data_IF_261226940957
#
_entry.id   IF_261226940957
#
_cell.length_a   1.000
_cell.length_b   1.000
_cell.length_c   1.000
_cell.angle_alpha   90.00
_cell.angle_beta   90.00
_cell.angle_gamma   90.00
#
_symmetry.space_group_name_H-M   'P 1'
#
loop_
_entity.id
_entity.type
_entity.pdbx_description
1 polymer ?
#
# COMPACT_ATOMS: atom_id res chain seq x y z
N UNK A 1 -6.48 26.23 8.17
CA UNK A 1 -5.85 26.23 8.92
C UNK A 1 -5.30 25.27 8.96
N UNK A 2 -5.54 23.43 8.61
CA UNK A 2 -4.37 22.54 8.67
C UNK A 2 -4.41 22.45 7.34
N UNK A 3 -4.24 23.12 6.01
CA UNK A 3 -3.53 23.04 4.98
C UNK A 3 -2.55 24.12 4.87
N UNK A 4 -3.05 25.42 5.58
CA UNK A 4 -1.94 26.25 5.57
C UNK A 4 -0.83 25.48 6.36
N UNK A 5 -1.09 25.05 7.80
CA UNK A 5 0.13 24.59 8.43
C UNK A 5 1.18 24.09 7.58
N UNK A 6 0.46 22.75 6.79
CA UNK A 6 1.27 21.60 5.83
C UNK A 6 1.89 22.32 4.92
N UNK A 7 1.39 23.76 4.45
CA UNK A 7 2.10 24.18 3.07
C UNK A 7 3.49 25.31 3.74
N UNK A 8 3.20 25.31 5.30
CA UNK A 8 4.39 26.08 5.96
C UNK A 8 5.54 24.61 6.17
N UNK A 9 5.20 23.09 6.01
CA UNK A 9 5.80 22.18 6.54
C UNK A 9 5.84 22.01 8.18
N UNK A 10 4.41 22.64 8.53
CA UNK A 10 4.65 22.25 9.89
C UNK A 10 3.52 20.66 10.09
N UNK A 11 3.75 19.64 9.81
CA UNK A 11 3.01 18.57 9.23
C UNK A 11 2.24 18.22 10.59
N UNK A 12 2.57 18.06 11.90
CA UNK A 12 2.27 18.05 13.00
C UNK A 12 0.99 18.72 13.62
N UNK A 13 1.18 19.82 13.63
CA UNK A 13 0.32 20.99 13.47
C UNK A 13 -0.72 20.84 12.57
N UNK A 14 -0.58 20.49 11.31
CA UNK A 14 -1.72 20.18 10.19
C UNK A 14 -2.27 18.98 10.86
N UNK A 15 -1.74 18.06 11.15
CA UNK A 15 -2.45 16.41 11.53
C UNK A 15 -3.15 16.97 13.00
N UNK A 16 -2.90 17.88 13.97
CA UNK A 16 -3.45 18.21 14.72
C UNK A 16 -4.97 18.80 15.00
N UNK A 17 -4.71 19.77 13.98
CA UNK A 17 -6.19 21.05 12.87
C UNK A 17 -6.87 19.41 12.64
N UNK A 18 -6.26 18.92 11.61
CA UNK A 18 -7.35 17.91 10.67
C UNK A 18 -7.83 16.92 12.26
N UNK A 19 -7.21 16.47 13.37
CA UNK A 19 -7.93 15.68 13.88
C UNK A 19 -9.12 16.41 14.54
N UNK A 20 -8.69 17.79 14.99
CA UNK A 20 -9.80 18.70 15.78
C UNK A 20 -11.35 18.77 14.59
N UNK A 21 -10.96 18.92 13.03
CA UNK A 21 -11.82 18.99 12.28
C UNK A 21 -12.11 17.63 12.17
N UNK A 22 -11.78 16.68 12.08
CA UNK A 22 -12.63 15.10 12.13
C UNK A 22 -13.76 15.14 13.43
N UNK A 23 -13.41 15.17 14.68
CA UNK A 23 -13.53 15.43 16.00
C UNK A 23 -15.23 16.27 15.71
N UNK A 24 -14.90 18.04 15.40
CA UNK A 24 -16.03 18.41 15.01
C UNK A 24 -16.98 18.20 14.29
N UNK A 25 -16.43 17.69 12.87
CA UNK A 25 -17.53 17.33 11.71
C UNK A 25 -18.41 15.72 11.91
N UNK A 26 -17.65 14.78 12.86
CA UNK A 26 -18.48 13.85 13.37
C UNK A 26 -19.42 13.85 14.47
N UNK A 27 -19.11 15.37 15.45
CA UNK A 27 -20.37 15.89 16.38
C UNK A 27 -21.14 16.27 15.35
N UNK A 28 -21.00 17.58 14.34
CA UNK A 28 -22.14 18.34 13.69
C UNK A 28 -22.85 17.46 12.80
N UNK A 29 -21.98 16.62 12.05
CA UNK A 29 -22.78 15.77 10.45
C UNK A 29 -22.77 14.97 10.89
N UNK A 30 -21.87 13.72 11.65
CA UNK A 30 -22.08 12.51 11.53
C UNK A 30 -20.70 11.84 11.23
N UNK A 31 -20.31 10.91 11.46
CA UNK A 31 -18.99 9.98 10.67
C UNK A 31 -19.30 9.82 9.33
N UNK A 32 -20.42 10.24 8.96
CA UNK A 32 -21.31 9.34 7.26
C UNK A 32 -20.95 10.59 6.48
N UNK A 33 -20.26 12.03 6.86
CA UNK A 33 -21.02 12.84 6.23
C UNK A 33 -19.50 12.39 4.82
N UNK A 34 -19.78 13.39 3.83
CA UNK A 34 -18.68 12.99 2.55
C UNK A 34 -17.18 14.02 2.88
N UNK A 35 -17.64 15.25 3.48
CA UNK A 35 -16.53 15.89 4.26
C UNK A 35 -15.20 15.21 5.06
N UNK A 36 -15.78 14.45 5.79
CA UNK A 36 -15.11 13.06 6.45
C UNK A 36 -14.29 12.70 5.85
N UNK A 37 -14.62 11.86 4.67
CA UNK A 37 -14.33 11.28 3.77
C UNK A 37 -12.88 12.34 2.40
N UNK A 38 -13.19 13.78 2.40
CA UNK A 38 -12.44 14.46 2.14
C UNK A 38 -11.35 15.16 3.04
N UNK A 39 -11.86 14.78 4.31
CA UNK A 39 -10.49 15.09 5.35
C UNK A 39 -9.64 14.01 5.88
N UNK A 40 -10.01 13.30 5.36
CA UNK A 40 -8.95 11.49 5.10
C UNK A 40 -8.26 11.83 4.52
N UNK A 41 -8.67 12.22 3.27
CA UNK A 41 -8.21 12.16 2.06
C UNK A 41 -6.65 13.21 2.31
N UNK A 42 -7.16 14.30 2.41
CA UNK A 42 -6.12 15.51 3.27
C UNK A 42 -5.20 14.77 4.61
N UNK A 43 -5.41 13.87 5.57
CA UNK A 43 -4.88 13.55 6.33
C UNK A 43 -4.03 12.08 5.56
N UNK A 44 -4.37 11.67 4.84
CA UNK A 44 -3.50 10.82 4.19
C UNK A 44 -2.30 11.60 3.27
N UNK A 45 -2.61 12.50 2.72
CA UNK A 45 -1.37 13.36 1.93
C UNK A 45 -0.24 14.11 2.80
N UNK A 46 -0.92 14.33 4.12
CA UNK A 46 -0.30 15.23 5.39
C UNK A 46 1.03 13.45 5.55
N UNK A 47 0.72 12.31 5.87
CA UNK A 47 1.17 11.10 5.88
C UNK A 47 1.93 10.80 4.90
N UNK A 48 1.46 10.98 3.49
CA UNK A 48 2.66 10.92 2.30
C UNK A 48 3.79 11.80 2.59
N UNK A 49 3.89 12.78 2.80
CA UNK A 49 4.94 13.82 2.65
C UNK A 49 5.52 13.46 4.04
N UNK A 50 5.48 12.77 4.79
CA UNK A 50 6.40 12.73 6.23
C UNK A 50 6.55 11.28 5.72
N UNK A 51 6.33 10.23 4.76
CA UNK A 51 7.05 9.27 4.51
C UNK A 51 5.97 7.83 5.24
N UNK A 52 4.87 8.31 5.34
CA UNK A 52 4.39 7.22 6.43
C UNK A 52 3.15 6.30 5.06
N UNK A 53 4.10 6.05 4.41
CA UNK A 53 2.60 5.49 3.09
C UNK A 53 1.64 4.41 4.01
N UNK A 54 1.80 3.54 4.78
CA UNK A 54 0.94 2.18 5.37
C UNK A 54 -0.18 3.32 5.98
N UNK A 55 0.00 4.37 6.21
CA UNK A 55 -0.92 4.76 7.26
C UNK A 55 -1.56 6.23 5.86
N UNK A 56 -0.99 6.22 5.61
CA UNK A 56 -1.68 7.62 4.26
C UNK A 56 -2.42 6.16 3.53
N UNK A 57 -2.34 5.42 3.36
CA UNK A 57 -2.70 3.89 2.33
C UNK A 57 -4.08 3.96 2.99
N UNK A 58 -4.11 3.43 4.59
CA UNK A 58 -4.88 3.49 5.36
C UNK A 58 -6.53 4.06 5.18
N UNK A 59 -5.69 5.67 5.87
CA UNK A 59 -6.86 6.74 5.42
C UNK A 59 -7.65 6.59 4.31
N UNK A 60 -6.93 6.45 3.19
CA UNK A 60 -7.44 6.31 1.50
C UNK A 60 -8.62 5.42 0.96
N UNK A 61 -7.81 4.43 1.73
CA UNK A 61 -8.81 3.19 1.73
C UNK A 61 -10.30 3.29 2.44
N UNK A 62 -10.18 3.84 3.68
CA UNK A 62 -11.19 4.76 4.27
C UNK A 62 -12.15 5.66 3.76
N UNK A 63 -11.16 6.20 3.04
CA UNK A 63 -12.08 7.41 2.48
C UNK A 63 -12.84 7.01 0.92
N UNK A 64 -12.35 5.97 0.37
CA UNK A 64 -12.62 5.46 -0.83
C UNK A 64 -13.91 4.44 -0.20
N UNK A 65 -14.21 4.06 0.98
CA UNK A 65 -15.56 3.15 1.69
C UNK A 65 -16.30 3.42 1.75
N UNK A 66 -15.85 5.01 2.34
CA UNK A 66 -17.06 6.09 3.07
C UNK A 66 -17.37 6.50 1.04
N UNK A 67 -16.77 7.03 0.58
CA UNK A 67 -17.65 7.46 -0.80
C UNK A 67 -18.08 6.92 -1.52
N UNK A 68 -17.53 5.43 -1.65
CA UNK A 68 -18.75 4.88 -2.51
C UNK A 68 -20.12 4.66 -1.87
N UNK A 69 -19.75 4.16 -0.74
CA UNK A 69 -21.28 3.65 0.37
C UNK A 69 -22.09 5.24 -0.01
N UNK A 70 -21.59 6.50 0.23
CA UNK A 70 -22.41 7.43 0.26
C UNK A 70 -22.96 7.98 -0.87
N UNK A 71 -21.78 8.26 -1.57
CA UNK A 71 -21.79 8.99 -2.99
C UNK A 71 -22.16 8.12 -4.49
N UNK A 72 -21.82 6.60 -4.46
CA UNK A 72 -21.49 5.85 -4.93
C UNK A 72 -20.41 5.37 -5.59
N UNK A 73 -20.27 4.48 -6.42
CA UNK A 73 -18.73 3.79 -7.44
C UNK A 73 -18.54 5.23 -8.65
N UNK A 74 -19.03 5.80 -9.20
CA UNK A 74 -18.81 6.02 -10.27
C UNK A 74 -19.12 7.70 -10.31
N UNK A 75 -19.49 8.28 -8.79
CA UNK A 75 -19.14 9.35 -8.32
C UNK A 75 -18.13 10.50 -8.26
N UNK A 76 -17.91 11.51 -8.86
CA UNK A 76 -16.59 12.35 -9.40
C UNK A 76 -15.68 11.92 -7.60
N UNK A 77 -16.01 12.86 -6.70
CA UNK A 77 -15.79 12.58 -5.50
C UNK A 77 -15.03 11.39 -5.08
N UNK A 78 -15.29 10.06 -5.85
CA UNK A 78 -15.32 9.16 -5.17
C UNK A 78 -13.57 8.72 -6.35
N UNK A 79 -13.94 9.04 -7.37
CA UNK A 79 -13.12 9.03 -7.95
C UNK A 79 -11.35 9.84 -7.77
N UNK A 80 -12.24 11.22 -7.24
CA UNK A 80 -10.85 11.53 -6.19
C UNK A 80 -10.09 10.73 -5.58
N UNK A 81 -10.39 10.18 -4.52
CA UNK A 81 -10.23 8.43 -4.36
C UNK A 81 -9.26 7.80 -4.81
N UNK A 82 -9.61 7.48 -5.88
CA UNK A 82 -9.24 6.60 -6.64
C UNK A 82 -7.71 7.51 -7.15
N UNK A 83 -7.19 8.19 -7.61
CA UNK A 83 -6.57 9.48 -8.10
C UNK A 83 -5.57 9.33 -7.00
N UNK A 84 -5.78 9.88 -5.51
CA UNK A 84 -5.18 9.42 -4.49
C UNK A 84 -4.13 8.60 -4.39
N UNK A 85 -5.59 7.32 -4.11
CA UNK A 85 -4.67 5.86 -4.04
C UNK A 85 -3.79 5.59 -5.51
N UNK A 86 -4.14 6.06 -6.45
CA UNK A 86 -3.07 5.84 -7.55
C UNK A 86 -1.73 6.47 -7.48
N UNK A 87 -1.59 7.87 -7.00
CA UNK A 87 -0.59 8.67 -6.23
C UNK A 87 0.43 8.17 -5.04
N UNK A 88 -0.28 7.32 -4.45
CA UNK A 88 0.26 6.81 -3.56
C UNK A 88 0.95 5.24 -3.82
N UNK A 89 0.53 4.94 -4.40
CA UNK A 89 0.94 3.39 -4.79
C UNK A 89 1.87 3.66 -5.84
N UNK A 90 1.89 4.41 -6.97
CA UNK A 90 3.29 4.83 -7.45
C UNK A 90 4.32 5.45 -6.67
N UNK A 91 4.10 6.07 -5.56
CA UNK A 91 5.69 6.78 -4.47
C UNK A 91 6.17 4.75 -4.09
N UNK A 92 4.89 3.99 -3.89
CA UNK A 92 5.43 2.90 -3.48
C UNK A 92 6.16 2.11 -4.39
N UNK A 93 6.41 2.44 -5.49
CA UNK A 93 6.48 1.75 -6.80
C UNK A 93 5.79 0.67 -7.41
N UNK A 94 4.51 0.30 -7.39
CA UNK A 94 3.74 -0.26 -7.62
C UNK A 94 3.02 0.48 -8.49
N UNK A 95 3.73 0.28 -9.45
CA UNK A 95 2.85 1.50 -11.05
C UNK A 95 1.73 0.63 -11.37
N UNK A 96 1.89 -0.86 -11.72
CA UNK A 96 0.64 -1.71 -12.37
C UNK A 96 -0.48 -0.75 -11.36
N UNK A 97 -0.75 -0.97 -10.03
CA UNK A 97 -2.14 -0.99 -8.92
C UNK A 97 -2.45 0.54 -9.54
N UNK A 98 -0.90 1.70 -9.60
CA UNK A 98 -0.90 3.39 -9.63
C UNK A 98 -1.96 3.11 -10.96
N UNK A 99 -1.58 2.36 -12.11
CA UNK A 99 -2.38 2.51 -13.84
C UNK A 99 -3.51 2.62 -13.57
N UNK A 100 -4.03 1.20 -12.74
CA UNK A 100 -5.40 0.58 -12.40
C UNK A 100 -6.39 1.27 -11.99
N UNK A 101 -5.89 1.97 -10.89
CA UNK A 101 -6.51 3.09 -9.75
C UNK A 101 -6.82 4.32 -10.61
N UNK A 102 -5.69 5.03 -11.79
CA UNK A 102 -6.05 6.11 -12.13
C UNK A 102 -6.61 5.91 -13.09
N UNK A 103 -6.61 4.71 -14.12
CA UNK A 103 -7.60 4.64 -14.82
C UNK A 103 -9.56 4.36 -14.85
N UNK A 104 -9.42 4.03 -13.23
CA UNK A 104 -10.44 4.08 -12.83
C UNK A 104 -10.66 5.31 -12.59
N UNK A 105 -10.14 6.38 -12.51
CA UNK A 105 -10.37 7.80 -11.90
C UNK A 105 -11.19 8.31 -13.39
N UNK A 106 -10.05 8.04 -14.33
CA UNK A 106 -10.20 8.23 -16.09
C UNK A 106 -11.68 7.97 -16.27
N UNK A 107 -12.14 6.84 -16.19
CA UNK A 107 -12.98 5.93 -16.94
C UNK A 107 -14.14 6.70 -16.30
N UNK A 108 -14.86 7.51 -14.80
CA UNK A 108 -15.20 8.05 -14.07
C UNK A 108 -15.66 9.57 -14.56
N UNK A 109 -14.70 10.01 -14.62
CA UNK A 109 -14.56 11.70 -14.73
C UNK A 109 -14.92 11.78 -16.40
N UNK A 110 -15.02 10.75 -17.50
CA UNK A 110 -14.96 10.61 -18.57
C UNK A 110 -16.29 10.37 -18.63
N UNK A 111 -16.99 9.75 -17.88
CA UNK A 111 -18.77 9.47 -18.02
C UNK A 111 -19.47 10.51 -17.12
N UNK A 112 -18.68 10.85 -16.44
CA UNK A 112 -19.76 12.44 -15.69
C UNK A 112 -18.98 13.91 -16.00
N UNK A 113 -17.87 14.07 -16.64
CA UNK A 113 -17.75 15.22 -17.28
C UNK A 113 -17.44 15.56 -18.61
N UNK A 114 -17.23 14.41 -19.25
CA UNK A 114 -16.93 14.42 -20.75
C UNK A 114 -15.17 14.55 -20.77
N UNK A 115 -14.79 13.77 -21.80
CA UNK A 115 -13.78 13.63 -22.34
C UNK A 115 -12.67 14.79 -22.42
N UNK A 116 -13.36 16.30 -22.58
CA UNK A 116 -12.89 17.14 -22.74
C UNK A 116 -12.67 18.47 -21.44
N UNK A 117 -13.37 18.06 -20.47
CA UNK A 117 -13.14 18.55 -19.10
C UNK A 117 -11.61 18.43 -18.57
N UNK A 118 -10.78 19.51 -18.34
CA UNK A 118 -9.22 19.85 -17.63
C UNK A 118 -9.15 18.59 -16.55
N UNK A 119 -10.27 18.18 -16.03
CA UNK A 119 -9.80 17.05 -15.01
C UNK A 119 -9.53 15.74 -15.50
N UNK A 120 -10.16 15.31 -16.53
CA UNK A 120 -10.55 14.32 -17.52
C UNK A 120 -9.16 14.33 -18.44
N UNK A 121 -9.02 15.24 -19.06
CA UNK A 121 -7.54 15.20 -19.73
C UNK A 121 -6.34 15.26 -18.86
N UNK A 122 -6.42 15.47 -17.67
CA UNK A 122 -5.32 15.95 -16.02
C UNK A 122 -4.99 14.21 -15.86
N UNK A 123 -6.15 13.44 -15.69
CA UNK A 123 -5.66 12.20 -14.97
C UNK A 123 -5.92 11.43 -16.41
N UNK A 124 -5.85 11.37 -17.55
CA UNK A 124 -5.52 10.60 -18.71
C UNK A 124 -3.94 10.67 -19.09
N UNK A 125 -3.72 11.88 -18.67
CA UNK A 125 -2.01 12.79 -18.99
C UNK A 125 -1.35 11.44 -17.36
N UNK A 126 -1.83 11.23 -16.14
CA UNK A 126 -1.59 10.72 -15.23
C UNK A 126 -1.37 9.29 -15.99
N UNK A 127 -2.18 8.46 -16.18
CA UNK A 127 -2.44 7.20 -16.74
C UNK A 127 -1.49 6.89 -17.79
N UNK A 128 -1.31 7.84 -18.69
CA UNK A 128 -0.29 7.67 -19.71
C UNK A 128 1.23 7.78 -18.46
N UNK A 129 1.63 8.45 -17.91
CA UNK A 129 2.35 8.72 -16.81
C UNK A 129 2.99 7.22 -16.09
N UNK A 130 1.55 6.68 -15.84
CA UNK A 130 1.67 5.60 -14.78
C UNK A 130 2.22 4.41 -15.44
N UNK A 131 1.54 4.16 -16.95
CA UNK A 131 1.68 3.34 -17.89
C UNK A 131 3.37 3.14 -18.27
N UNK A 132 3.64 4.27 -18.21
CA UNK A 132 5.12 4.09 -18.94
C UNK A 132 5.99 4.17 -17.90
N UNK A 133 5.63 4.46 -16.38
CA UNK A 133 6.48 4.27 -15.78
C UNK A 133 6.48 2.26 -15.38
N UNK A 134 4.96 1.49 -14.91
CA UNK A 134 5.38 0.26 -15.37
C UNK A 134 5.66 -0.59 -16.31
N UNK A 135 5.95 -0.12 -17.37
CA UNK A 135 6.64 -0.60 -18.69
C UNK A 135 8.09 -0.56 -17.98
N UNK A 136 8.42 0.89 -17.83
CA UNK A 136 10.00 0.70 -17.62
C UNK A 136 10.48 -0.24 -16.51
N UNK A 137 9.31 -0.55 -15.29
CA UNK A 137 10.16 -1.53 -14.39
C UNK A 137 9.87 -2.57 -14.92
N UNK A 138 9.10 -2.94 -15.86
CA UNK A 138 9.50 -4.40 -16.30
C UNK A 138 10.44 -4.20 -17.24
N UNK A 139 10.78 -3.60 -18.02
CA UNK A 139 11.94 -3.52 -19.21
C UNK A 139 13.04 -3.72 -17.94
N UNK A 140 13.41 -3.11 -16.75
CA UNK A 140 14.15 -3.05 -16.01
C UNK A 140 14.77 -4.46 -15.40
N UNK A 141 13.25 -5.18 -15.19
CA UNK A 141 13.14 -6.65 -14.20
C UNK A 141 14.12 -7.74 -15.39
N UNK A 142 13.26 -7.38 -16.41
CA UNK A 142 13.62 -8.33 -17.58
C UNK A 142 15.24 -8.46 -18.30
N UNK A 143 15.73 -7.05 -18.01
CA UNK A 143 17.20 -6.58 -18.33
C UNK A 143 18.01 -7.34 -17.47
N UNK A 144 17.63 -7.12 -16.07
CA UNK A 144 18.04 -8.05 -14.60
C UNK A 144 18.13 -9.14 -15.09
N UNK A 145 17.19 -10.25 -15.21
CA UNK A 145 17.13 -11.01 -15.37
C UNK A 145 17.98 -11.75 -16.74
N UNK A 146 18.47 -11.01 -17.79
CA UNK A 146 18.52 -11.43 -18.45
C UNK A 146 19.83 -11.28 -18.84
N UNK A 147 20.51 -10.13 -17.65
CA UNK A 147 21.89 -10.59 -17.77
C UNK A 147 22.15 -11.49 -16.44
N UNK A 148 21.61 -11.81 -15.41
CA UNK A 148 21.53 -12.78 -14.64
C UNK A 148 21.47 -14.39 -15.33
N UNK A 149 20.65 -14.36 -16.34
CA UNK A 149 20.91 -15.84 -16.90
C UNK A 149 22.07 -15.88 -17.80
N UNK A 150 22.92 -14.49 -17.98
CA UNK A 150 23.86 -14.54 -18.94
C UNK A 150 24.85 -14.82 -18.25
N UNK A 151 24.66 -14.07 -16.86
CA UNK A 151 25.65 -14.48 -16.07
C UNK A 151 26.61 -15.90 -15.70
N UNK A 152 24.80 -16.66 -15.52
CA UNK A 152 24.84 -18.13 -15.01
C UNK A 152 24.94 -18.66 -16.18
N UNK A 153 25.09 -18.31 -17.39
CA UNK A 153 25.54 -19.11 -18.55
C UNK A 153 26.56 -18.87 -18.19
N UNK A 154 27.53 -17.87 -18.67
CA UNK A 154 28.93 -18.07 -18.65
C UNK A 154 29.80 -18.88 -17.76
N UNK A 155 29.31 -19.16 -16.55
CA UNK A 155 29.28 -19.48 -15.44
C UNK A 155 29.57 -21.07 -15.62
N UNK A 156 28.21 -21.72 -16.04
CA UNK A 156 28.11 -22.87 -16.78
C UNK A 156 29.23 -23.47 -17.56
N UNK A 157 29.34 -22.40 -18.59
CA UNK A 157 30.79 -22.59 -19.76
C UNK A 157 31.89 -22.60 -19.33
N UNK A 158 32.11 -21.99 -18.65
CA UNK A 158 33.59 -22.01 -17.48
C UNK A 158 33.76 -23.33 -16.61
N UNK A 159 32.34 -23.68 -15.78
CA UNK A 159 32.91 -25.08 -15.38
C UNK A 159 32.27 -26.19 -16.21
N UNK A 160 32.03 -26.07 -17.31
CA UNK A 160 32.54 -27.20 -18.52
C UNK A 160 33.95 -27.24 -19.33
N UNK A 161 34.44 -26.23 -19.16
CA UNK A 161 35.65 -26.37 -19.64
C UNK A 161 36.73 -26.47 -18.83
N UNK A 162 36.58 -26.48 -17.50
CA UNK A 162 37.30 -26.56 -16.16
C UNK A 162 36.58 -27.73 -15.39
N UNK A 163 36.64 -29.08 -15.91
CA UNK A 163 36.09 -30.47 -15.51
C UNK A 163 36.81 -30.42 -14.24
N UNK A 164 37.92 -30.55 -14.09
CA UNK A 164 38.60 -30.63 -12.53
C UNK A 164 37.89 -29.93 -11.87
N UNK A 165 37.67 -28.68 -11.50
CA UNK A 165 37.20 -27.60 -10.97
C UNK A 165 35.88 -28.43 -10.27
N UNK A 166 35.09 -28.96 -11.03
CA UNK A 166 33.75 -29.32 -10.96
C UNK A 166 34.11 -31.13 -9.90
N UNK A 167 35.59 -31.89 -9.89
CA UNK A 167 36.17 -32.70 -9.17
C UNK A 167 36.43 -32.21 -7.82
N UNK A 168 37.02 -31.03 -8.03
CA UNK A 168 37.76 -30.32 -6.91
C UNK A 168 36.66 -29.94 -5.98
N UNK A 169 35.69 -29.66 -6.61
CA UNK A 169 34.45 -28.83 -5.32
C UNK A 169 33.60 -30.10 -5.21
N UNK A 170 33.36 -31.00 -5.86
CA UNK A 170 33.02 -32.02 -5.29
C UNK A 170 33.65 -32.77 -4.27
N UNK A 171 34.77 -32.80 -4.53
CA UNK A 171 35.93 -33.96 -3.33
C UNK A 171 35.50 -33.35 -1.85
N UNK A 172 35.95 -31.51 -2.01
CA UNK A 172 35.54 -30.62 -0.81
C UNK A 172 33.86 -30.58 -0.33
N UNK A 173 33.14 -31.23 -0.75
CA UNK A 173 31.89 -31.64 -0.42
C UNK A 173 31.69 -32.95 0.39
N UNK A 174 32.75 -33.80 -0.04
CA UNK A 174 32.43 -34.88 0.56
C UNK A 174 33.39 -34.87 1.88
N UNK A 175 34.55 -33.92 1.76
CA UNK A 175 35.46 -33.77 2.94
C UNK A 175 34.81 -32.80 4.03
N UNK A 176 34.08 -32.24 3.68
CA UNK A 176 32.98 -31.00 4.60
C UNK A 176 32.31 -32.03 5.61
N UNK A 177 31.53 -33.95 4.89
CA UNK A 177 30.68 -33.97 5.25
C UNK A 177 31.30 -35.18 6.82
N UNK A 178 31.54 -34.38 7.52
CA UNK A 178 31.63 -34.64 8.99
C UNK A 178 32.36 -33.51 10.20
N UNK A 179 31.32 -32.84 10.59
CA UNK A 179 31.62 -32.14 11.74
C UNK A 179 29.84 -31.64 11.79
N UNK A 180 29.34 -32.08 12.78
CA UNK A 180 28.37 -31.32 13.40
C UNK A 180 29.43 -30.95 14.59
N UNK A 181 28.68 -29.31 15.07
CA UNK A 181 28.73 -29.34 16.28
C UNK A 181 29.56 -30.00 17.23
N UNK A 182 30.75 -29.67 17.90
CA UNK A 182 31.50 -29.13 18.86
C UNK A 182 32.60 -28.10 18.63
N UNK A 183 32.22 -27.14 19.65
CA UNK A 183 33.35 -26.12 20.49
C UNK A 183 34.84 -27.09 20.49
N UNK A 184 35.95 -26.73 19.79
CA UNK A 184 36.81 -27.19 20.31
C UNK A 184 37.93 -25.99 20.17
N UNK A 185 38.54 -25.53 21.81
CA UNK A 185 39.24 -24.83 22.35
C UNK A 185 40.10 -25.40 22.00
N UNK A 186 41.19 -25.60 21.35
CA UNK A 186 42.29 -25.63 21.16
C UNK A 186 43.37 -24.07 20.33
N UNK A 187 44.10 -23.29 20.54
CA UNK A 187 46.01 -23.48 21.60
C UNK A 187 46.21 -22.78 21.09
N UNK A 188 47.00 -21.51 21.81
CA UNK A 188 47.81 -20.93 21.48
C UNK A 188 49.17 -21.56 20.66
N UNK A 189 49.39 -21.40 19.16
CA UNK A 189 50.68 -21.06 18.50
C UNK A 189 51.07 -20.16 17.83
N UNK A 190 51.21 -19.03 17.24
CA UNK A 190 51.96 -18.11 16.62
C UNK A 190 53.56 -17.92 16.63
N UNK A 191 54.08 -18.33 15.67
CA UNK A 191 55.45 -17.37 16.01
C UNK A 191 55.26 -15.86 15.65
N UNK A 192 56.31 -15.12 16.15
CA UNK A 192 56.60 -13.55 16.54
C UNK A 192 56.72 -13.33 14.78
N UNK A 193 55.79 -12.29 14.14
CA UNK A 193 56.34 -11.71 13.06
C UNK A 193 55.60 -9.88 13.53
N UNK A 194 56.63 -8.82 13.55
CA UNK A 194 56.77 -7.92 13.60
C UNK A 194 55.89 -6.60 13.67
N UNK A 195 55.25 -5.62 14.27
CA UNK A 195 54.22 -5.26 14.14
C UNK A 195 54.13 -4.05 12.92
N UNK A 196 52.75 -4.27 12.67
CA UNK A 196 52.50 -2.46 12.11
C UNK A 196 51.17 -2.48 12.53
N UNK A 197 50.07 -3.76 12.67
CA UNK A 197 48.63 -4.05 12.95
C UNK A 197 48.18 -4.35 13.94
N UNK A 198 48.79 -3.81 14.91
CA UNK A 198 48.34 -4.10 16.25
C UNK A 198 47.12 -2.84 16.76
N UNK A 199 47.47 -1.84 16.19
CA UNK A 199 46.80 -0.79 16.35
C UNK A 199 45.75 -0.91 15.81
N UNK A 200 45.89 -0.95 14.33
CA UNK A 200 44.30 -1.04 13.75
C UNK A 200 43.45 -2.21 14.47
N UNK A 201 44.10 -3.19 14.81
CA UNK A 201 43.31 -3.75 15.21
C UNK A 201 42.36 -3.94 16.00
N UNK A 202 43.77 -3.15 17.23
CA UNK A 202 42.71 -2.72 18.45
C UNK A 202 41.70 -1.54 18.45
N UNK A 203 41.82 -0.67 16.97
CA UNK A 203 40.79 0.30 16.90
C UNK A 203 39.61 -0.12 16.45
N UNK A 204 39.30 -0.79 15.73
CA UNK A 204 38.66 -1.85 15.00
C UNK A 204 37.68 -2.57 15.97
N UNK A 205 38.40 -3.28 17.49
CA UNK A 205 37.67 -3.85 18.10
C UNK A 205 36.91 -2.62 19.11
N UNK A 206 37.44 -1.66 18.79
CA UNK A 206 37.07 -0.65 20.52
C UNK A 206 35.32 -0.47 19.97
N UNK A 207 35.76 0.20 18.41
CA UNK A 207 34.32 0.54 17.31
C UNK A 207 33.67 -0.14 17.12
N UNK A 208 33.52 -1.69 17.40
CA UNK A 208 32.53 -2.75 17.41
C UNK A 208 32.23 -2.66 19.10
N UNK A 209 33.14 -2.55 20.34
CA UNK A 209 32.47 -2.27 21.55
C UNK A 209 31.73 -1.01 21.63
N UNK A 210 31.63 -0.02 20.82
CA UNK A 210 31.20 1.27 20.88
C UNK A 210 30.10 1.24 20.53
N UNK A 211 29.80 1.16 19.33
CA UNK A 211 28.53 0.53 18.78
C UNK A 211 27.20 -0.41 19.49
N UNK A 212 28.08 -1.52 20.32
CA UNK A 212 27.14 -2.03 20.91
C UNK A 212 27.00 -1.30 22.13
N UNK A 213 27.64 -0.69 22.93
CA UNK A 213 27.04 0.25 24.05
C UNK A 213 26.20 1.02 23.39
N UNK A 214 26.17 1.48 22.47
CA UNK A 214 25.42 2.37 22.30
C UNK A 214 23.73 2.24 21.61
N UNK A 215 23.58 1.07 21.54
CA UNK A 215 22.38 0.13 21.17
C UNK A 215 21.22 0.30 19.77
N UNK A 216 22.89 0.66 19.29
CA UNK A 216 22.19 0.72 17.42
C UNK A 216 22.62 -0.92 17.37
N UNK A 217 21.65 -1.95 17.38
CA UNK A 217 21.72 -3.21 16.27
C UNK A 217 21.29 -2.55 15.15
N UNK A 218 22.17 -2.61 14.38
CA UNK A 218 21.82 -2.55 12.78
C UNK A 218 21.24 -3.87 12.83
N UNK A 219 19.94 -4.50 12.59
CA UNK A 219 19.24 -5.69 12.06
C UNK A 219 19.39 -5.65 10.38
N UNK A 220 20.33 -6.62 10.10
CA UNK A 220 20.20 -6.50 8.39
C UNK A 220 18.84 -7.28 8.52
N UNK A 221 17.71 -6.49 7.82
CA UNK A 221 16.78 -6.80 6.92
C UNK A 221 17.08 -7.81 5.78
N UNK A 222 17.62 -9.30 5.80
CA UNK A 222 17.79 -9.68 5.19
C UNK A 222 16.52 -10.05 4.16
N UNK A 223 16.27 -9.23 2.65
CA UNK A 223 15.55 -10.49 1.63
C UNK A 223 15.83 -11.33 1.75
N UNK A 224 13.93 -12.30 1.80
CA UNK A 224 14.13 -13.51 1.74
C UNK A 224 15.04 -13.91 0.40
N UNK A 225 15.89 -14.69 0.19
CA UNK A 225 16.71 -15.41 -1.03
C UNK A 225 16.00 -16.61 -1.27
N UNK A 226 15.15 -16.26 -2.13
CA UNK A 226 14.66 -17.74 -2.34
C UNK A 226 14.97 -18.92 -2.57
N UNK A 227 15.06 -20.01 -2.05
CA UNK A 227 15.77 -20.93 -2.01
C UNK A 227 16.68 -21.52 -2.66
N UNK A 228 16.98 -20.99 -3.65
CA UNK A 228 18.03 -21.90 -4.89
C UNK A 228 17.92 -23.66 -4.50
N UNK A 229 17.01 -24.31 -5.76
CA UNK A 229 17.42 -25.85 -5.33
C UNK A 229 19.21 -26.17 -4.96
N UNK A 230 18.67 -27.10 -4.07
CA UNK A 230 19.89 -28.03 -3.16
C UNK A 230 20.98 -28.35 -4.82
N UNK A 231 22.14 -27.63 -4.94
CA UNK A 231 23.27 -28.27 -6.31
C UNK A 231 22.80 -29.13 -6.90
N UNK A 232 22.58 -30.15 -6.02
CA UNK A 232 22.04 -31.75 -6.69
C UNK A 232 21.31 -31.90 -7.32
N UNK A 233 19.61 -31.19 -7.78
CA UNK A 233 18.81 -31.05 -8.33
C UNK A 233 19.47 -30.14 -9.79
N UNK A 234 20.84 -29.30 -9.81
CA UNK A 234 21.18 -28.52 -10.74
C UNK A 234 21.61 -29.54 -11.55
N UNK A 235 22.49 -29.94 -10.78
CA UNK A 235 23.46 -31.40 -11.70
C UNK A 235 22.55 -32.54 -12.41
N UNK A 236 21.31 -32.24 -11.87
CA UNK A 236 20.86 -33.54 -12.63
C UNK A 236 20.13 -32.77 -14.12
N UNK A 237 19.86 -31.92 -14.02
CA UNK A 237 19.41 -31.01 -15.10
C UNK A 237 20.46 -31.07 -16.18
N UNK A 238 21.73 -30.51 -15.55
CA UNK A 238 23.10 -30.64 -16.93
C UNK A 238 23.16 -31.75 -17.27
N UNK A 239 23.04 -32.91 -16.64
CA UNK A 239 23.66 -34.67 -17.62
C UNK A 239 22.13 -34.35 -18.03
N UNK A 240 21.32 -34.29 -17.99
CA UNK A 240 20.14 -35.22 -18.53
C UNK A 240 19.35 -34.37 -20.29
N UNK A 241 20.16 -33.32 -20.48
CA UNK A 241 19.58 -32.60 -21.57
C UNK A 241 18.29 -32.96 -22.01
N UNK A 242 17.76 -32.48 -21.33
CA UNK A 242 15.85 -32.08 -21.26
C UNK A 242 15.97 -30.89 -20.96
N UNK A 243 14.90 -30.11 -22.12
CA UNK A 243 13.95 -28.97 -21.59
C UNK A 243 12.89 -29.30 -20.61
N UNK A 244 12.28 -28.00 -19.76
CA UNK A 244 11.61 -27.92 -18.83
C UNK A 244 10.02 -28.19 -19.85
N UNK A 245 9.40 -28.87 -19.64
CA UNK A 245 8.12 -29.31 -19.99
C UNK A 245 7.34 -28.56 -19.16
N UNK A 246 6.27 -27.75 -19.47
CA UNK A 246 6.10 -27.14 -18.43
C UNK A 246 4.56 -28.02 -17.98
N UNK A 247 4.64 -28.46 -16.22
CA UNK A 247 3.80 -28.68 -16.04
C UNK A 247 2.09 -28.21 -16.24
N UNK A 248 1.54 -28.78 -17.30
CA UNK A 248 0.33 -28.41 -17.36
C UNK A 248 -0.46 -30.02 -16.12
N UNK A 249 -1.12 -29.79 -15.06
CA UNK A 249 -1.78 -30.57 -14.62
C UNK A 249 -3.00 -30.31 -14.35
N UNK A 250 -3.99 -31.23 -15.16
CA UNK A 250 -5.40 -31.34 -15.07
C UNK A 250 -6.13 -32.62 -15.34
N UNK A 251 -6.42 -33.31 -14.70
CA UNK A 251 -7.73 -34.29 -14.54
C UNK A 251 -7.96 -35.02 -13.80
N UNK A 252 -9.44 -35.37 -13.61
CA UNK A 252 -10.42 -35.53 -12.50
C UNK A 252 -10.15 -37.51 -12.89
N UNK A 253 -10.60 -38.24 -11.85
CA UNK A 253 -11.50 -39.13 -11.61
C UNK A 253 -11.62 -39.80 -10.00
N UNK A 254 -11.94 -39.94 -9.18
CA UNK A 254 -13.61 -40.75 -9.41
C UNK A 254 -13.40 -42.09 -8.53
N UNK A 255 -14.35 -41.88 -7.67
CA UNK A 255 -15.03 -43.39 -6.74
C UNK A 255 -15.76 -42.73 -5.74
N UNK A 256 -16.85 -42.88 -6.23
CA UNK A 256 -18.10 -43.38 -5.37
C UNK A 256 -18.49 -43.64 -3.65
N UNK A 257 -19.82 -43.01 -3.71
CA UNK A 257 -20.58 -43.10 -2.74
C UNK A 257 -21.05 -44.71 -2.42
N UNK A 258 -22.38 -44.84 -1.47
CA UNK A 258 -22.84 -44.18 -0.85
C UNK A 258 -24.19 -43.85 0.53
N UNK A 259 -24.90 -43.82 0.47
CA UNK A 259 -26.25 -43.63 2.12
C UNK A 259 -25.81 -42.52 2.66
N UNK A 260 -27.58 -41.82 3.11
CA UNK A 260 -28.62 -42.61 2.62
C UNK A 260 -29.45 -41.53 2.57
N UNK A 261 -30.81 -41.58 1.64
CA UNK A 261 -32.09 -40.34 2.06
C UNK A 261 -32.79 -40.87 3.16
N UNK A 262 -33.61 -39.93 3.55
CA UNK A 262 -34.68 -39.55 3.61
C UNK A 262 -35.36 -38.63 3.40
N UNK A 263 -37.08 -39.45 2.67
CA UNK A 263 -37.60 -37.69 1.75
C UNK A 263 -39.16 -37.65 2.37
N UNK A 264 -39.72 -37.03 1.96
CA UNK A 264 -41.38 -36.80 2.38
C UNK A 264 -41.54 -35.62 3.25
N UNK A 265 -41.80 -34.21 2.91
CA UNK A 265 -42.75 -34.35 1.62
C UNK A 265 -44.21 -33.61 2.01
N UNK A 266 -44.68 -32.47 2.01
CA UNK A 266 -46.34 -32.18 1.46
C UNK A 266 -46.47 -30.80 1.68
N UNK A 267 -47.29 -30.09 0.65
CA UNK A 267 -47.90 -29.17 -0.02
C UNK A 267 -47.76 -27.69 0.56
N UNK A 268 -47.86 -27.08 -0.07
CA UNK A 268 -48.12 -25.61 -0.79
C UNK A 268 -50.20 -24.99 -0.05
N UNK A 269 -50.37 -24.39 -0.85
CA UNK A 269 -49.88 -22.11 0.00
C UNK A 269 -51.54 -21.88 -0.10
N UNK A 270 -51.59 -20.64 0.63
CA UNK A 270 -52.48 -19.68 0.31
C UNK A 270 -52.35 -18.53 1.76
N UNK A 271 -52.37 -17.17 1.65
CA UNK A 271 -53.42 -16.32 1.44
C UNK A 271 -54.28 -15.51 2.00
N UNK A 272 -54.05 -14.33 2.23
CA UNK A 272 -55.03 -13.33 2.86
C UNK A 272 -55.50 -12.90 4.22
N UNK A 273 -54.66 -11.31 4.34
CA UNK A 273 -55.43 -9.94 4.51
C UNK A 273 -56.97 -10.05 5.95
N UNK A 274 -56.43 -8.58 6.31
CA UNK A 274 -56.84 -7.87 7.24
C UNK A 274 -57.13 -8.19 8.57
N UNK A 275 -57.62 -7.33 9.27
CA UNK A 275 -57.90 -6.03 9.72
C UNK A 275 -57.56 -5.14 10.86
N UNK A 276 -57.41 -3.78 11.18
CA UNK A 276 -57.99 -3.10 12.31
C UNK A 276 -57.75 -3.40 13.97
N UNK A 277 -57.90 -2.20 14.55
CA UNK A 277 -57.19 -0.90 14.84
C UNK A 277 -57.04 -0.24 16.10
N UNK A 278 -56.48 1.17 16.52
CA UNK A 278 -56.45 1.62 17.54
C UNK A 278 -55.37 1.50 18.79
N UNK A 279 -54.68 2.14 19.52
CA UNK A 279 -54.75 3.26 19.91
C UNK A 279 -53.41 4.35 20.38
N UNK A 280 -53.47 5.42 20.86
CA UNK A 280 -52.72 6.17 21.37
C UNK A 280 -51.18 5.79 21.95
N UNK A 281 -50.32 6.86 21.95
CA UNK A 281 -49.62 7.62 22.62
C UNK A 281 -48.39 8.41 22.27
N UNK A 282 -48.53 9.49 22.09
CA UNK A 282 -47.37 10.58 22.11
C UNK A 282 -47.00 10.99 23.60
N UNK A 283 -45.51 11.57 23.27
CA UNK A 283 -45.46 12.51 24.36
C UNK A 283 -44.09 14.25 23.38
N UNK A 284 -45.32 15.28 23.92
CA UNK A 284 -44.84 16.40 23.75
C UNK A 284 -43.20 16.78 23.90
N UNK A 285 -42.77 17.71 23.16
CA UNK A 285 -42.00 18.63 23.46
C UNK A 285 -41.08 19.57 22.62
N UNK A 286 -41.64 20.46 21.42
CA UNK A 286 -41.28 21.53 21.33
C UNK A 286 -42.34 22.80 21.60
N UNK A 287 -41.19 24.25 21.63
CA UNK A 287 -42.05 25.13 21.66
C UNK A 287 -40.96 25.96 23.10
N UNK A 288 -40.23 27.11 23.35
CA UNK A 288 -40.52 28.05 22.50
C UNK A 288 -39.75 29.42 22.78
N UNK A 289 -39.05 29.86 21.80
CA UNK A 289 -38.22 31.05 21.54
C UNK A 289 -37.44 32.41 20.80
N UNK A 290 -38.78 32.55 19.94
CA UNK A 290 -38.70 33.53 19.47
C UNK A 290 -39.97 34.76 19.87
N UNK A 291 -39.23 35.59 20.47
CA UNK A 291 -40.50 36.67 21.05
C UNK A 291 -39.51 38.18 20.71
N UNK A 292 -39.89 39.12 20.20
CA UNK A 292 -40.37 40.04 20.41
C UNK A 292 -39.11 41.08 20.02
N UNK A 293 -39.25 41.88 18.72
CA UNK A 293 -39.31 42.87 18.15
C UNK A 293 -39.92 44.17 19.00
N UNK A 294 -39.37 45.00 18.94
CA UNK A 294 -40.03 46.66 19.03
C UNK A 294 -39.38 47.32 20.28
N UNK A 295 -38.87 48.55 20.85
CA UNK A 295 -39.02 49.50 19.44
C UNK A 295 -38.23 50.50 20.36
N UNK A 296 -38.18 51.70 19.54
CA UNK A 296 -37.58 53.46 19.40
C UNK A 296 -36.52 53.58 20.27
N UNK A 297 -35.28 54.08 19.60
CA UNK A 297 -35.74 56.11 19.42
C UNK A 297 -34.79 56.68 18.47
N UNK A 298 -35.23 57.29 17.41
CA UNK A 298 -34.64 58.47 17.21
C UNK A 298 -33.73 59.17 16.71
N UNK A 299 -33.22 59.15 14.90
CA UNK A 299 -33.51 60.59 14.34
C UNK A 299 -32.45 61.31 14.36
N UNK A 300 -31.54 61.82 13.45
CA UNK A 300 -30.93 62.44 12.43
C UNK A 300 -30.62 62.58 11.09
N UNK A 301 -31.54 62.84 9.90
CA UNK A 301 -31.14 63.63 8.78
C UNK A 301 -29.64 64.26 8.88
N UNK A 302 -29.19 63.82 8.00
CA UNK A 302 -28.86 65.12 6.61
C UNK A 302 -28.71 63.96 4.99
N UNK A 303 -30.05 64.73 4.32
CA UNK A 303 -29.27 64.67 2.77
C UNK A 303 -28.36 65.62 2.38
N UNK A 304 -27.67 65.73 1.66
CA UNK A 304 -26.91 66.88 0.64
C UNK A 304 -26.76 66.09 -0.54
N UNK A 305 -27.25 65.98 -2.24
CA UNK A 305 -27.12 65.75 -3.21
C UNK A 305 -26.78 66.57 -3.96
N UNK A 306 -26.35 66.52 -5.37
CA UNK A 306 -25.20 66.79 -5.76
C UNK A 306 -25.25 68.56 -6.81
N UNK A 307 -24.35 68.65 -7.44
CA UNK A 307 -23.88 69.65 -8.54
C UNK A 307 -22.83 68.82 -9.35
N UNK A 308 -23.25 69.11 -10.80
CA UNK A 308 -22.17 68.91 -11.61
C UNK A 308 -21.31 70.39 -12.49
N UNK A 309 -20.27 70.08 -13.32
CA UNK A 309 -19.55 70.90 -14.28
C UNK A 309 -18.88 72.14 -13.62
N UNK A 310 -17.68 72.69 -14.06
CA UNK A 310 -16.72 72.70 -15.30
C UNK A 310 -15.68 72.36 -15.39
#
# INVERSE_FOLDING_TARGET
MALFYHGLSQTELALRHMSRALLLLGLSSGPDHPDVAATFINVAMMYQDIGKMDTALRYLQEALKKNERLLGEEHIQTAVCYHALAIAFNYMGAFKLSYQHEKKTYDILVKQLGEEDNRTVDSLNWVKTFKMRDLQMNAQKQKGQALNAASAQKAIDILKAHPDLIQAFQAAAVSGGSSSSNSVVVGDAVPRGRGVDERAARAAAEMRKKAAARGLSLRQHGVPVQALPPLTQLFNVINSGAAPVAANDGSHEGSKEPNGQTSNGVKSPESNQSNLDQQDQAPAGLGSGLGALDAKKTKTKTKAKPKAAS
#
